data_IF_938499532693
#
_entry.id   IF_938499532693
#
_cell.length_a   1.000
_cell.length_b   1.000
_cell.length_c   1.000
_cell.angle_alpha   90.00
_cell.angle_beta   90.00
_cell.angle_gamma   90.00
#
_symmetry.space_group_name_H-M   'P 1'
#
loop_
_entity.id
_entity.type
_entity.pdbx_description
1 polymer ?
#
# COMPACT_ATOMS: atom_id res chain seq x y z
N UNK A 1 -1.54 -25.75 -41.21
CA UNK A 1 -2.06 -24.40 -41.01
C UNK A 1 -2.13 -24.34 -39.36
N UNK A 2 -1.17 -23.98 -38.67
CA UNK A 2 -0.95 -23.69 -37.21
C UNK A 2 -0.56 -22.14 -37.19
N UNK A 3 -1.30 -21.42 -36.49
CA UNK A 3 -1.14 -20.00 -36.72
C UNK A 3 -0.71 -19.86 -35.03
N UNK A 4 0.91 -19.99 -35.13
CA UNK A 4 1.74 -19.30 -33.99
C UNK A 4 1.26 -18.13 -33.36
N UNK A 5 0.16 -17.89 -32.30
CA UNK A 5 -0.13 -17.11 -31.50
C UNK A 5 1.07 -15.74 -31.12
N UNK A 6 2.16 -14.82 -31.88
CA UNK A 6 2.94 -14.41 -31.39
C UNK A 6 2.76 -13.16 -29.64
N UNK A 7 3.08 -14.03 -28.63
CA UNK A 7 2.97 -13.47 -27.56
C UNK A 7 3.81 -11.50 -27.56
N UNK A 8 3.17 -10.54 -27.91
CA UNK A 8 3.69 -9.20 -28.08
C UNK A 8 4.90 -8.95 -27.12
N UNK A 9 5.41 -8.17 -27.88
CA UNK A 9 7.13 -7.81 -26.92
C UNK A 9 7.11 -7.70 -25.95
N UNK A 10 7.48 -8.20 -24.32
CA UNK A 10 7.78 -8.28 -23.27
C UNK A 10 8.71 -7.06 -23.23
N UNK A 11 8.47 -6.15 -23.43
CA UNK A 11 8.87 -4.56 -22.65
C UNK A 11 9.28 -4.61 -21.36
N UNK A 12 10.93 -4.61 -20.83
CA UNK A 12 10.96 -3.98 -19.47
C UNK A 12 9.62 -3.56 -18.76
N UNK A 13 8.92 -3.82 -17.77
CA UNK A 13 8.69 -3.30 -16.58
C UNK A 13 9.09 -1.84 -16.24
N UNK A 14 8.97 -0.59 -15.89
CA UNK A 14 9.51 0.13 -15.30
C UNK A 14 9.55 -0.42 -13.96
N UNK A 15 10.75 -1.02 -13.12
CA UNK A 15 10.63 -1.30 -11.75
C UNK A 15 11.61 -0.37 -10.92
N UNK A 16 10.96 -0.07 -10.09
CA UNK A 16 12.39 1.36 -9.60
C UNK A 16 12.16 0.32 -7.56
N UNK A 17 13.25 0.00 -7.58
CA UNK A 17 13.95 -0.78 -6.33
C UNK A 17 13.25 0.04 -5.60
N UNK A 18 12.41 0.01 -3.91
CA UNK A 18 12.38 0.92 -3.25
C UNK A 18 13.65 0.85 -2.04
N UNK A 19 13.50 2.20 -0.88
CA UNK A 19 14.52 2.13 0.03
C UNK A 19 14.68 0.59 0.77
N UNK A 20 16.38 0.81 1.14
CA UNK A 20 16.86 -0.74 1.69
C UNK A 20 16.51 -0.77 2.72
N UNK A 21 15.74 -0.08 4.40
CA UNK A 21 15.36 0.19 5.36
C UNK A 21 13.71 0.17 4.95
N UNK A 22 13.24 -0.44 6.29
CA UNK A 22 12.11 -0.23 7.02
C UNK A 22 11.47 0.95 7.03
N UNK A 23 10.77 1.49 6.81
CA UNK A 23 9.98 2.97 6.88
C UNK A 23 9.54 3.41 7.84
N UNK A 24 9.17 2.64 8.95
CA UNK A 24 8.08 2.48 10.16
C UNK A 24 8.94 2.84 10.97
N UNK A 25 8.66 3.51 11.93
CA UNK A 25 9.42 3.31 13.41
C UNK A 25 8.64 2.68 14.33
N UNK A 26 8.87 2.29 15.35
CA UNK A 26 8.43 1.86 16.72
C UNK A 26 7.18 3.05 17.01
N UNK A 27 7.61 3.77 17.08
CA UNK A 27 6.53 4.81 17.82
C UNK A 27 5.29 5.71 16.60
N UNK A 28 5.75 4.58 15.47
CA UNK A 28 4.41 4.60 14.62
C UNK A 28 4.03 3.69 14.97
N UNK A 29 4.12 1.91 15.65
CA UNK A 29 3.41 0.91 16.12
C UNK A 29 2.92 1.45 17.36
N UNK A 30 3.45 1.89 18.24
CA UNK A 30 2.97 2.85 19.58
C UNK A 30 1.82 3.51 19.73
N UNK A 31 1.59 4.23 18.40
CA UNK A 31 1.02 5.33 18.68
C UNK A 31 -0.56 4.30 17.61
N UNK A 32 -0.42 3.13 17.15
CA UNK A 32 -1.57 2.30 16.80
C UNK A 32 -1.81 1.55 17.68
N UNK A 33 -1.30 1.16 18.36
CA UNK A 33 -1.76 0.24 19.63
C UNK A 33 -2.39 1.16 20.68
N UNK A 34 -1.75 2.25 21.12
CA UNK A 34 -2.55 3.09 21.52
C UNK A 34 -3.79 3.66 21.27
N UNK A 35 -4.37 3.85 19.76
CA UNK A 35 -5.26 4.11 19.14
C UNK A 35 -6.36 3.11 19.20
N UNK A 36 -5.67 1.76 19.03
CA UNK A 36 -6.54 0.88 19.55
C UNK A 36 -6.92 0.11 21.22
N UNK A 37 -6.36 0.63 21.40
CA UNK A 37 -6.30 0.43 23.19
C UNK A 37 -7.36 1.63 23.72
N UNK A 38 -7.47 2.71 22.99
CA UNK A 38 -8.66 3.92 23.25
C UNK A 38 -10.17 3.35 22.34
N UNK A 39 -9.56 2.58 21.35
CA UNK A 39 -11.00 2.19 20.43
C UNK A 39 -11.54 0.39 21.22
N UNK A 40 -11.12 0.24 21.55
CA UNK A 40 -11.49 -1.25 22.21
C UNK A 40 -11.73 -0.86 23.66
N UNK A 41 -11.29 0.27 24.41
CA UNK A 41 -12.24 0.60 25.72
C UNK A 41 -13.73 1.64 25.46
N UNK A 42 -13.45 2.34 24.30
CA UNK A 42 -14.86 2.97 24.37
C UNK A 42 -16.11 2.04 23.49
N UNK A 43 -15.38 1.37 22.25
CA UNK A 43 -16.63 0.36 21.83
C UNK A 43 -16.60 -1.05 22.19
N UNK A 44 -16.19 -1.07 23.47
CA UNK A 44 -15.98 -3.07 24.48
C UNK A 44 -15.96 -3.80 23.49
N UNK A 45 -15.19 -3.63 22.74
CA UNK A 45 -14.27 -4.59 22.09
C UNK A 45 -13.02 -5.38 22.39
N UNK A 46 -13.02 -6.60 21.84
CA UNK A 46 -11.07 -7.05 22.23
C UNK A 46 -10.35 -6.12 21.39
N UNK A 47 -9.31 -6.60 22.48
CA UNK A 47 -8.44 -5.02 22.12
C UNK A 47 -7.34 -5.98 20.51
N UNK A 48 -7.25 -6.84 20.30
CA UNK A 48 -7.19 -7.88 18.58
C UNK A 48 -8.14 -7.71 17.75
N UNK A 49 -9.45 -7.06 17.98
CA UNK A 49 -10.56 -6.60 17.09
C UNK A 49 -9.69 -5.49 16.82
N UNK A 50 -9.94 -4.78 18.05
CA UNK A 50 -9.57 -3.00 17.65
C UNK A 50 -8.47 -2.91 16.62
N UNK A 51 -7.46 -3.51 17.25
CA UNK A 51 -5.93 -3.49 15.70
C UNK A 51 -6.53 -3.91 14.23
N UNK A 52 -7.71 -4.77 14.10
CA UNK A 52 -7.41 -5.20 13.04
C UNK A 52 -8.91 -4.08 12.19
N UNK A 53 -9.53 -3.35 13.22
CA UNK A 53 -10.48 -2.80 12.97
C UNK A 53 -10.56 -1.05 12.61
N UNK A 54 -9.26 -0.92 13.51
CA UNK A 54 -9.01 0.38 13.23
C UNK A 54 -7.51 1.16 13.40
N UNK A 55 -6.73 0.12 12.97
CA UNK A 55 -5.09 0.54 12.93
C UNK A 55 -4.91 0.13 11.83
N UNK A 56 -3.56 1.08 11.12
CA UNK A 56 -2.86 0.00 9.83
C UNK A 56 -2.16 -1.16 9.68
N UNK A 57 -2.27 -1.72 11.21
CA UNK A 57 -0.86 -2.87 11.25
C UNK A 57 -1.70 -3.59 10.52
N UNK A 58 -2.71 -4.07 10.18
CA UNK A 58 -3.25 -5.81 9.59
C UNK A 58 -2.87 -5.00 8.26
N UNK A 59 -3.13 -3.86 7.45
CA UNK A 59 -2.95 -3.59 6.24
C UNK A 59 -1.15 -3.63 5.85
N UNK A 60 -0.72 -3.36 7.12
CA UNK A 60 1.12 -3.21 7.11
C UNK A 60 1.61 -4.71 6.19
N UNK A 61 1.15 -5.50 7.63
CA UNK A 61 1.18 -7.00 7.46
C UNK A 61 0.54 -7.46 6.34
N UNK A 62 -0.68 -7.64 5.85
CA UNK A 62 -1.09 -8.46 5.22
C UNK A 62 -1.53 -7.67 3.86
N UNK A 63 -0.61 -6.52 3.26
CA UNK A 63 -0.04 -5.77 1.81
C UNK A 63 0.64 -6.58 1.62
N UNK A 64 1.15 -6.78 -0.34
CA UNK A 64 1.25 -7.92 -0.64
C UNK A 64 2.68 -7.56 -1.34
N UNK A 65 3.20 -8.65 -0.28
CA UNK A 65 4.96 -8.31 -0.43
C UNK A 65 5.14 -9.87 -1.17
N UNK A 66 6.22 -9.54 -2.24
CA UNK A 66 6.60 -10.73 -3.31
C UNK A 66 7.28 -11.09 -2.96
N UNK A 67 7.63 -11.64 -1.64
CA UNK A 67 8.65 -12.48 -1.41
C UNK A 67 7.95 -13.07 0.29
N UNK A 68 6.91 -13.02 0.84
CA UNK A 68 6.37 -13.70 2.06
C UNK A 68 4.90 -13.80 1.40
N UNK A 69 4.25 -14.92 1.73
CA UNK A 69 2.65 -15.01 1.59
C UNK A 69 1.99 -14.54 2.27
N UNK A 70 0.47 -14.21 2.20
CA UNK A 70 -0.23 -13.48 2.45
C UNK A 70 -0.45 -14.44 4.67
N UNK A 71 -0.40 -15.81 4.26
CA UNK A 71 -0.59 -16.61 5.31
C UNK A 71 0.48 -16.44 6.17
N UNK A 72 1.64 -16.32 5.65
CA UNK A 72 3.38 -16.75 6.24
C UNK A 72 3.21 -15.12 6.96
N UNK A 73 2.78 -13.63 6.47
CA UNK A 73 2.65 -12.88 7.04
C UNK A 73 1.76 -12.48 8.26
N UNK A 74 0.54 -12.87 7.98
CA UNK A 74 -0.59 -13.54 9.05
C UNK A 74 -0.35 -14.07 10.25
N UNK A 75 0.29 -15.14 10.06
CA UNK A 75 1.03 -16.19 10.88
C UNK A 75 1.85 -15.44 12.02
N UNK A 76 3.07 -14.57 11.14
CA UNK A 76 3.98 -13.58 12.45
C UNK A 76 3.49 -12.88 12.99
N UNK A 77 2.33 -12.11 12.12
CA UNK A 77 1.23 -11.05 13.16
C UNK A 77 0.94 -11.47 14.53
N UNK A 78 0.26 -12.90 14.50
CA UNK A 78 -0.13 -13.64 15.75
C UNK A 78 0.32 -13.95 16.25
N UNK A 79 1.56 -14.14 16.15
CA UNK A 79 2.84 -14.93 16.96
C UNK A 79 3.55 -13.67 17.63
N UNK A 80 3.97 -12.54 17.16
CA UNK A 80 3.94 -11.17 18.07
C UNK A 80 2.89 -10.66 18.48
N UNK A 81 1.45 -10.33 18.57
CA UNK A 81 0.60 -10.89 19.28
C UNK A 81 0.82 -11.69 20.55
N UNK A 82 0.73 -12.81 20.08
CA UNK A 82 0.94 -13.58 21.40
C UNK A 82 1.99 -14.01 22.55
N UNK A 83 3.54 -13.28 21.88
CA UNK A 83 4.39 -13.25 22.11
C UNK A 83 4.40 -11.67 23.46
N UNK A 84 3.69 -10.58 23.42
CA UNK A 84 3.15 -9.66 23.19
C UNK A 84 2.42 -9.55 24.75
N UNK A 85 1.49 -11.08 24.92
CA UNK A 85 0.52 -11.29 25.29
C UNK A 85 0.52 -10.27 26.79
N UNK A 86 1.65 -10.87 27.36
CA UNK A 86 2.10 -10.62 28.73
C UNK A 86 2.35 -9.30 28.94
N UNK A 87 2.52 -8.47 28.13
CA UNK A 87 2.55 -7.05 28.17
C UNK A 87 1.22 -6.10 27.92
N UNK A 88 0.57 -6.66 27.15
CA UNK A 88 -0.66 -6.33 26.81
C UNK A 88 -1.86 -5.93 28.24
N UNK A 89 -1.67 -7.27 28.76
CA UNK A 89 -2.00 -7.63 30.10
C UNK A 89 -1.98 -6.44 30.89
N UNK A 90 -0.19 -6.08 31.10
CA UNK A 90 -0.28 -5.35 31.86
C UNK A 90 0.08 -3.72 31.66
N UNK A 91 -0.62 -3.51 30.16
CA UNK A 91 -0.55 -2.21 29.32
C UNK A 91 1.01 -1.22 29.34
N UNK A 92 2.08 -2.52 28.73
CA UNK A 92 3.36 -2.12 28.38
C UNK A 92 3.30 -2.20 27.29
N UNK A 93 2.92 -1.02 26.16
CA UNK A 93 2.71 -1.04 24.90
C UNK A 93 4.29 -0.88 24.21
N UNK A 94 5.12 -0.49 25.05
CA UNK A 94 6.66 0.37 24.43
C UNK A 94 7.25 -1.20 24.08
N UNK A 95 6.90 -2.52 25.06
CA UNK A 95 7.15 -3.62 24.48
C UNK A 95 6.39 -4.60 24.11
N UNK A 96 5.37 -3.73 23.49
CA UNK A 96 4.14 -4.49 22.36
C UNK A 96 4.69 -4.07 21.33
N UNK A 97 4.85 -2.76 21.12
CA UNK A 97 5.61 -1.69 19.78
C UNK A 97 6.80 -2.43 19.35
N UNK A 98 7.68 -2.49 19.92
CA UNK A 98 9.15 -3.28 20.06
C UNK A 98 8.81 -4.58 19.41
N UNK A 99 8.05 -5.19 19.71
CA UNK A 99 8.05 -7.15 19.25
C UNK A 99 7.58 -6.80 17.91
N UNK A 100 6.38 -5.69 17.26
CA UNK A 100 5.56 -5.60 16.45
C UNK A 100 6.67 -5.13 14.97
N UNK A 101 7.19 -4.02 15.91
CA UNK A 101 8.15 -3.48 15.19
C UNK A 101 9.06 -4.29 14.30
N UNK A 102 9.51 -5.33 15.07
CA UNK A 102 10.95 -5.98 14.98
C UNK A 102 10.48 -7.28 14.05
N UNK A 103 9.16 -7.76 14.52
CA UNK A 103 8.37 -8.56 13.39
C UNK A 103 8.44 -7.94 12.00
N UNK A 104 7.72 -6.30 12.03
CA UNK A 104 7.50 -5.97 10.61
C UNK A 104 9.23 -5.45 9.74
N UNK A 105 9.96 -5.68 10.55
CA UNK A 105 11.42 -5.40 10.40
C UNK A 105 12.10 -7.08 9.53
N UNK A 106 11.46 -7.76 10.18
CA UNK A 106 12.12 -9.17 9.66
C UNK A 106 11.29 -9.37 8.52
N UNK A 107 9.80 -9.01 8.12
CA UNK A 107 8.99 -9.51 7.28
C UNK A 107 8.94 -8.03 6.12
N UNK A 108 10.05 -7.64 6.33
CA UNK A 108 9.97 -5.92 5.73
C UNK A 108 10.64 -6.55 4.28
N UNK A 109 10.21 -6.31 3.00
CA UNK A 109 10.55 -6.49 1.61
C UNK A 109 10.31 -5.15 0.89
N UNK A 110 11.29 -4.71 0.18
CA UNK A 110 11.42 -3.33 -1.01
C UNK A 110 10.37 -3.39 -1.38
N UNK A 111 9.59 -2.39 -1.47
CA UNK A 111 7.98 -2.62 -1.91
C UNK A 111 8.71 -2.49 -3.43
N UNK A 112 7.95 -2.94 -4.99
CA UNK A 112 8.06 -2.53 -5.67
C UNK A 112 7.26 -1.87 -6.27
N UNK A 113 7.48 -0.77 -6.98
CA UNK A 113 6.49 0.02 -7.85
C UNK A 113 6.85 -0.23 -8.94
N UNK A 114 5.40 -1.31 -10.06
CA UNK A 114 5.99 -1.37 -11.33
C UNK A 114 5.16 -0.17 -11.97
N UNK A 115 5.62 -0.04 -13.24
CA UNK A 115 4.92 1.08 -13.72
C UNK A 115 5.11 2.42 -13.87
N UNK A 116 6.03 2.61 -12.94
CA UNK A 116 6.14 4.00 -12.07
C UNK A 116 6.32 5.27 -12.87
N UNK A 117 5.69 6.30 -12.39
CA UNK A 117 5.66 7.99 -12.85
C UNK A 117 6.01 8.82 -12.01
N UNK A 118 6.78 9.12 -11.81
CA UNK A 118 7.17 10.17 -10.38
C UNK A 118 6.25 9.49 -9.12
N UNK A 119 5.43 10.35 -8.61
CA UNK A 119 4.62 9.88 -7.13
C UNK A 119 3.16 8.88 -7.73
N UNK A 120 3.07 8.55 -9.02
CA UNK A 120 2.09 7.60 -9.61
C UNK A 120 2.63 5.97 -10.04
N UNK A 121 1.90 5.04 -9.96
CA UNK A 121 2.47 4.06 -10.72
C UNK A 121 0.95 3.17 -10.49
N UNK A 122 0.86 1.88 -11.27
CA UNK A 122 -0.19 1.29 -11.21
C UNK A 122 0.25 -0.40 -11.36
N UNK A 123 -0.27 -1.16 -11.07
CA UNK A 123 -0.48 -2.49 -10.94
C UNK A 123 -1.83 -3.13 -11.52
N UNK A 124 -1.57 -4.42 -12.50
CA UNK A 124 -2.35 -4.94 -13.09
C UNK A 124 -2.87 -6.32 -12.39
N UNK A 125 -3.71 -6.15 -11.89
CA UNK A 125 -4.39 -7.56 -10.78
C UNK A 125 -4.19 -9.14 -11.72
N UNK A 126 -3.69 -9.96 -11.24
CA UNK A 126 -4.20 -11.51 -11.84
C UNK A 126 -5.16 -11.70 -11.74
N UNK A 127 -6.02 -12.67 -12.36
CA UNK A 127 -7.06 -12.92 -12.49
C UNK A 127 -7.92 -13.96 -11.39
N UNK A 128 -6.75 -14.47 -10.43
CA UNK A 128 -7.20 -14.78 -9.68
C UNK A 128 -7.40 -14.36 -7.86
N UNK A 129 -7.16 -12.77 -8.28
CA UNK A 129 -6.96 -12.01 -7.06
C UNK A 129 -8.36 -11.46 -6.28
N UNK A 130 -9.98 -12.33 -6.86
CA UNK A 130 -10.73 -11.93 -6.51
C UNK A 130 -11.79 -10.71 -6.98
N UNK A 131 -11.08 -9.98 -7.81
CA UNK A 131 -11.51 -8.62 -8.53
C UNK A 131 -11.55 -8.97 -10.06
N UNK A 132 -12.37 -8.41 -10.38
CA UNK A 132 -12.15 -8.66 -12.23
C UNK A 132 -10.72 -8.86 -12.76
N UNK A 133 -10.82 -9.76 -14.03
CA UNK A 133 -9.45 -10.21 -14.32
C UNK A 133 -9.31 -9.02 -14.77
N UNK A 134 -7.57 -8.65 -15.20
CA UNK A 134 -7.31 -7.53 -15.36
C UNK A 134 -7.55 -6.04 -15.30
N UNK A 135 -8.31 -6.00 -13.95
CA UNK A 135 -8.47 -4.95 -13.68
C UNK A 135 -6.70 -3.84 -13.07
N UNK A 136 -6.67 -2.67 -13.71
CA UNK A 136 -5.32 -1.90 -13.32
C UNK A 136 -6.05 -1.04 -11.85
N UNK A 137 -5.19 -0.66 -11.19
CA UNK A 137 -4.74 -0.19 -9.46
C UNK A 137 -3.87 0.78 -9.61
N UNK A 138 -4.42 2.23 -9.75
CA UNK A 138 -3.96 3.26 -9.21
C UNK A 138 -2.89 3.50 -8.13
N UNK A 139 -1.52 3.71 -7.93
CA UNK A 139 -0.91 4.10 -6.51
C UNK A 139 -0.40 5.61 -6.29
N UNK A 140 -0.78 5.77 -5.46
CA UNK A 140 0.16 7.67 -5.14
C UNK A 140 1.62 7.45 -3.84
N UNK A 141 2.30 7.57 -4.50
CA UNK A 141 3.77 7.52 -3.71
C UNK A 141 3.84 8.92 -2.93
N UNK A 142 4.09 8.82 -1.85
CA UNK A 142 4.45 10.33 -1.09
C UNK A 142 6.39 10.56 -1.57
N UNK A 143 6.67 10.69 -2.50
CA UNK A 143 7.89 10.46 -2.73
C UNK A 143 9.05 11.91 -3.09
N UNK A 144 7.88 12.94 -3.45
CA UNK A 144 8.57 14.52 -4.24
C UNK A 144 8.56 15.75 -2.81
N UNK A 145 9.67 15.82 -1.97
CA UNK A 145 9.79 16.33 -0.85
C UNK A 145 10.27 17.53 -0.84
N UNK A 146 11.16 17.63 -2.21
CA UNK A 146 12.19 19.06 -3.07
C UNK A 146 11.13 20.14 -2.52
N UNK A 147 11.09 21.14 -1.95
CA UNK A 147 10.69 22.74 -1.16
C UNK A 147 9.13 21.98 -1.57
N UNK A 148 9.25 21.42 -0.65
CA UNK A 148 7.45 20.93 0.04
C UNK A 148 6.97 19.21 -0.62
N UNK A 149 5.84 19.02 -0.19
CA UNK A 149 5.29 17.72 -0.11
C UNK A 149 4.93 17.31 -1.79
N UNK A 150 4.70 16.85 -2.37
CA UNK A 150 4.01 15.76 -4.05
C UNK A 150 2.73 16.80 -4.11
N UNK A 151 1.83 17.08 -3.16
CA UNK A 151 0.88 17.70 -3.74
C UNK A 151 0.84 19.42 -2.99
N UNK A 152 2.17 19.67 -2.57
CA UNK A 152 2.11 21.58 -2.79
C UNK A 152 1.77 22.04 -3.83
N UNK A 153 1.61 23.26 -3.42
CA UNK A 153 0.77 23.81 -4.88
C UNK A 153 1.50 24.40 -6.57
N UNK A 154 2.56 24.60 -6.23
CA UNK A 154 3.68 24.41 -7.10
C UNK A 154 4.16 23.11 -7.80
N UNK A 155 3.22 22.20 -7.45
CA UNK A 155 4.12 20.80 -8.16
C UNK A 155 2.34 19.86 -8.87
N UNK A 156 1.34 20.55 -9.05
CA UNK A 156 0.53 20.49 -9.05
C UNK A 156 0.75 19.75 -10.05
N UNK A 157 0.89 20.94 -11.15
CA UNK A 157 0.87 20.28 -13.09
C UNK A 157 1.71 19.58 -13.33
N UNK A 158 2.72 19.04 -12.19
CA UNK A 158 4.26 17.77 -12.87
C UNK A 158 3.06 16.48 -12.12
N UNK A 159 2.32 16.67 -11.32
CA UNK A 159 1.16 15.23 -10.65
C UNK A 159 0.56 14.85 -11.55
N UNK A 160 -0.15 16.23 -12.56
CA UNK A 160 -0.98 15.91 -13.55
C UNK A 160 -0.28 15.56 -14.84
N UNK A 161 1.00 15.79 -15.35
CA UNK A 161 1.35 15.13 -16.48
C UNK A 161 2.76 14.06 -15.99
N UNK A 162 2.63 13.71 -15.02
CA UNK A 162 2.79 12.30 -14.01
C UNK A 162 1.66 11.43 -14.52
N UNK A 163 0.38 11.43 -13.75
CA UNK A 163 -0.79 10.83 -14.33
C UNK A 163 -1.22 10.57 -15.23
N UNK A 164 -1.15 11.99 -16.47
CA UNK A 164 -1.58 11.59 -17.87
C UNK A 164 -0.38 10.58 -18.98
N UNK A 165 0.70 11.14 -18.67
CA UNK A 165 2.01 10.00 -19.01
C UNK A 165 1.37 8.03 -18.80
N UNK A 166 0.86 8.22 -17.02
CA UNK A 166 0.43 6.82 -16.98
C UNK A 166 -0.69 6.19 -17.80
N UNK A 167 -2.00 7.02 -17.76
CA UNK A 167 -2.50 6.77 -18.86
C UNK A 167 -2.37 6.49 -20.28
N UNK A 168 -1.53 7.60 -20.35
CA UNK A 168 -1.24 7.22 -22.22
C UNK A 168 -0.64 5.70 -22.17
N UNK A 169 0.21 5.29 -21.22
CA UNK A 169 0.80 4.16 -21.24
C UNK A 169 -0.22 3.01 -21.14
N UNK A 170 -1.33 2.69 -20.11
CA UNK A 170 -2.24 1.82 -19.89
C UNK A 170 -3.51 1.48 -20.84
N UNK A 171 -3.41 2.98 -21.46
CA UNK A 171 -4.33 3.12 -23.15
C UNK A 171 -3.53 2.23 -24.15
N UNK A 172 -2.39 2.76 -24.38
CA UNK A 172 -1.58 1.54 -25.12
C UNK A 172 -1.58 0.19 -24.80
N UNK A 173 -0.99 -0.46 -23.86
CA UNK A 173 -1.18 -1.46 -23.51
C UNK A 173 -2.13 -2.23 -22.94
N UNK A 174 -3.35 -1.93 -22.75
CA UNK A 174 -4.68 -2.08 -22.72
C UNK A 174 -5.42 -1.30 -23.24
N UNK A 175 -5.72 -2.09 -24.78
CA UNK A 175 -6.64 -1.21 -25.41
C UNK A 175 -7.87 -1.29 -25.48
N UNK A 176 -8.67 -2.48 -24.74
CA UNK A 176 -9.92 -2.70 -24.54
C UNK A 176 -10.51 -1.17 -23.72
N UNK A 177 -11.79 -0.41 -24.31
CA UNK A 177 -11.96 0.43 -23.76
C UNK A 177 -13.29 0.10 -22.74
N UNK A 178 -13.65 -1.16 -22.60
CA UNK A 178 -14.02 -1.39 -21.03
C UNK A 178 -13.24 -1.71 -19.58
N UNK A 179 -12.26 -1.18 -19.71
CA UNK A 179 -11.02 -1.78 -18.70
C UNK A 179 -11.37 -0.89 -17.70
N UNK A 180 -11.53 -1.17 -16.65
CA UNK A 180 -11.49 0.02 -15.81
C UNK A 180 -10.15 0.03 -14.86
N UNK A 181 -9.97 0.92 -14.66
CA UNK A 181 -9.01 1.66 -13.63
C UNK A 181 -9.45 2.23 -12.32
N UNK A 182 -9.58 1.86 -11.18
CA UNK A 182 -9.58 1.62 -10.00
C UNK A 182 -8.73 2.83 -9.08
N UNK A 183 -8.81 3.69 -8.44
CA UNK A 183 -8.01 4.59 -7.70
C UNK A 183 -9.01 4.03 -6.69
N UNK A 184 -8.47 3.38 -5.53
CA UNK A 184 -9.09 3.40 -4.02
C UNK A 184 -7.95 4.17 -3.32
N UNK A 185 -7.76 5.08 -2.87
CA UNK A 185 -6.58 6.29 -2.21
C UNK A 185 -7.91 7.20 -1.31
N UNK A 186 -6.99 6.39 0.03
CA UNK A 186 -7.31 7.87 1.28
C UNK A 186 -7.55 9.11 0.89
N UNK A 187 -6.82 9.40 0.13
CA UNK A 187 -6.21 11.02 -0.68
C UNK A 187 -7.52 11.10 -1.05
N UNK A 188 -8.89 10.90 -1.60
CA UNK A 188 -9.78 11.54 -2.01
C UNK A 188 -10.35 12.60 -0.91
N UNK A 189 -9.86 12.07 0.23
CA UNK A 189 -9.91 13.09 1.73
C UNK A 189 -9.73 14.82 1.54
N UNK A 190 -8.22 14.88 0.86
CA UNK A 190 -7.68 15.84 0.17
C UNK A 190 -7.93 16.76 -1.18
N UNK A 191 -8.42 18.00 -0.71
CA UNK A 191 -8.64 18.72 -2.30
C UNK A 191 -7.73 18.52 -3.30
N UNK A 192 -6.60 19.04 -2.56
CA UNK A 192 -5.30 18.95 -3.92
C UNK A 192 -5.42 17.72 -4.54
N UNK A 193 -5.10 16.54 -4.16
CA UNK A 193 -5.57 15.06 -4.45
C UNK A 193 -6.73 15.21 -5.70
N UNK A 194 -7.32 15.42 -5.39
CA UNK A 194 -8.91 15.78 -6.35
C UNK A 194 -8.99 16.80 -7.30
N UNK A 195 -8.40 17.62 -7.35
CA UNK A 195 -7.68 18.48 -7.94
C UNK A 195 -6.83 17.79 -9.43
N UNK A 196 -6.33 16.77 -8.84
CA UNK A 196 -5.10 16.28 -10.33
C UNK A 196 -5.88 15.09 -11.29
N UNK A 197 -7.37 14.85 -11.05
CA UNK A 197 -8.18 14.64 -11.62
C UNK A 197 -9.06 15.68 -12.70
N UNK A 198 -9.75 15.20 -13.65
CA UNK A 198 -10.93 16.18 -14.07
C UNK A 198 -11.78 16.29 -13.37
N UNK A 199 -12.99 17.45 -13.36
CA UNK A 199 -13.84 17.68 -12.94
C UNK A 199 -15.03 16.76 -13.80
N UNK A 200 -15.96 16.07 -13.31
CA UNK A 200 -17.34 15.71 -14.11
C UNK A 200 -17.83 16.65 -13.85
#
# INVERSE_FOLDING_TARGET
MHMNGERGPRMASRSEKLSEEPRLSQDFFKVELEFATAAAKIKQIPFTQAIGSYTNIANIFFHDGQQYTFDQRRGALYTAFADAEKYVQVGDLDSVARIVHQTYNKLWTPEKRTHAFGCFSYDVRPDDSGYKPGEIFIHFANRDHVNGGPLSHGKIEKRRQELGNMFTEIKTLYPDENRIVNGNSWLYNLERYVKLFPHD
#
